data_IF_654028803079
#
_entry.id   IF_654028803079
#
_cell.length_a   1.000
_cell.length_b   1.000
_cell.length_c   1.000
_cell.angle_alpha   90.00
_cell.angle_beta   90.00
_cell.angle_gamma   90.00
#
_symmetry.space_group_name_H-M   'P 1'
#
loop_
_entity.id
_entity.type
_entity.pdbx_description
1 polymer ?
#
# COMPACT_ATOMS: atom_id res chain seq x y z
N UNK A 1 12.28 -4.45 16.98
CA UNK A 1 11.32 -3.65 17.08
C UNK A 1 11.62 -2.84 15.78
N UNK A 2 11.57 -3.39 14.17
CA UNK A 2 11.80 -2.33 12.67
C UNK A 2 10.87 -1.23 12.63
N UNK A 3 11.51 -0.39 12.46
CA UNK A 3 11.07 0.71 11.95
C UNK A 3 10.07 0.65 10.98
N UNK A 4 8.42 1.35 10.88
CA UNK A 4 7.88 1.30 9.84
C UNK A 4 7.91 1.54 8.32
N UNK A 5 8.16 1.05 6.97
CA UNK A 5 8.43 1.30 6.12
C UNK A 5 7.82 1.99 5.43
N UNK A 6 7.87 2.65 4.05
CA UNK A 6 6.14 3.35 3.48
C UNK A 6 7.11 3.35 2.36
N UNK A 7 6.16 3.39 0.79
CA UNK A 7 6.25 3.53 -0.56
C UNK A 7 5.48 4.31 -0.68
N UNK A 8 5.60 4.91 -1.71
CA UNK A 8 4.37 5.93 -2.14
C UNK A 8 4.45 6.68 -3.88
N UNK A 9 3.25 6.59 -4.14
CA UNK A 9 3.20 6.54 -5.84
C UNK A 9 2.21 7.67 -6.19
N UNK A 10 2.91 8.93 -6.89
CA UNK A 10 2.49 9.90 -7.31
C UNK A 10 1.82 9.79 -8.52
N UNK A 11 0.73 10.09 -8.41
CA UNK A 11 -0.20 10.14 -10.09
C UNK A 11 -0.40 11.21 -10.45
N UNK A 12 0.07 11.34 -12.16
CA UNK A 12 -0.07 12.56 -13.01
C UNK A 12 -1.46 13.47 -12.85
N UNK A 13 -2.65 12.80 -12.49
CA UNK A 13 -3.75 12.93 -12.26
C UNK A 13 -4.60 12.38 -11.11
N UNK A 14 -5.67 12.81 -10.34
CA UNK A 14 -6.67 11.87 -9.35
C UNK A 14 -6.97 11.04 -10.23
N UNK A 15 -6.80 9.45 -9.84
CA UNK A 15 -7.09 8.39 -9.73
C UNK A 15 -8.52 8.16 -8.79
N UNK A 16 -8.94 7.46 -9.33
CA UNK A 16 -10.02 6.18 -8.11
C UNK A 16 -9.35 4.96 -8.08
N UNK A 17 -9.03 4.62 -6.68
CA UNK A 17 -8.17 3.49 -6.34
C UNK A 17 -9.62 2.55 -5.73
N UNK A 18 -9.64 1.18 -6.16
CA UNK A 18 -10.26 0.30 -5.86
C UNK A 18 -9.15 -1.03 -5.41
N UNK A 19 -8.28 -0.80 -5.74
CA UNK A 19 -7.43 -2.47 -5.43
C UNK A 19 -6.39 -1.82 -5.48
N UNK A 20 -5.33 -2.92 -4.30
CA UNK A 20 -3.92 -2.74 -4.35
C UNK A 20 -3.72 -4.59 -4.76
N UNK A 21 -2.78 -4.53 -5.46
CA UNK A 21 -1.64 -5.80 -5.38
C UNK A 21 -0.24 -5.97 -4.90
N UNK A 22 0.16 -6.35 -3.64
CA UNK A 22 1.69 -6.11 -3.43
C UNK A 22 2.13 -7.93 -3.29
N UNK A 23 2.77 -8.09 -4.24
CA UNK A 23 3.46 -9.67 -4.07
C UNK A 23 5.01 -9.19 -3.04
N UNK A 24 5.14 -9.67 -2.08
CA UNK A 24 6.21 -9.57 -1.25
C UNK A 24 7.07 -11.05 -1.70
N UNK A 25 8.49 -10.71 -1.34
CA UNK A 25 9.25 -12.16 -1.20
C UNK A 25 8.53 -13.16 -0.33
N UNK A 26 8.42 -14.76 -0.73
CA UNK A 26 8.17 -15.78 0.06
C UNK A 26 8.22 -15.14 1.44
N UNK A 27 7.76 -15.96 2.71
CA UNK A 27 7.74 -16.00 3.87
C UNK A 27 7.13 -14.84 4.41
N UNK A 28 7.04 -13.62 3.71
CA UNK A 28 6.71 -12.14 4.16
C UNK A 28 5.09 -12.17 4.21
N UNK A 29 4.62 -11.69 5.20
CA UNK A 29 3.26 -11.01 5.33
C UNK A 29 3.14 -9.70 6.35
N UNK A 30 3.04 -8.48 5.74
CA UNK A 30 2.81 -7.75 6.00
C UNK A 30 1.45 -7.32 6.30
N UNK A 31 1.08 -7.33 7.66
CA UNK A 31 -0.33 -7.14 8.32
C UNK A 31 -1.40 -6.24 8.93
N UNK A 32 -0.73 -4.87 8.33
CA UNK A 32 -0.89 -3.88 8.46
C UNK A 32 -0.52 -2.94 7.00
N UNK A 33 -1.30 -2.64 6.01
CA UNK A 33 -1.08 -1.29 5.04
C UNK A 33 -2.22 -0.60 5.28
N UNK A 34 -1.39 0.52 5.38
CA UNK A 34 -2.36 1.76 5.76
C UNK A 34 -2.02 2.92 4.28
N UNK A 35 -3.16 3.24 3.81
CA UNK A 35 -3.06 3.68 3.12
C UNK A 35 -3.37 5.55 2.82
N UNK A 36 -3.00 5.95 2.75
CA UNK A 36 -3.19 7.87 2.81
C UNK A 36 -3.36 8.60 1.23
N UNK A 37 -4.49 9.20 1.28
CA UNK A 37 -4.25 9.96 0.27
C UNK A 37 -3.73 11.83 0.89
N UNK A 38 -3.69 12.39 0.20
CA UNK A 38 -3.41 13.93 0.44
C UNK A 38 -4.25 14.56 1.76
N UNK A 39 -5.08 14.33 0.92
CA UNK A 39 -6.88 14.86 1.93
C UNK A 39 -7.06 13.88 3.41
N UNK A 40 -6.24 13.04 3.86
CA UNK A 40 -6.39 12.76 4.92
C UNK A 40 -6.94 11.37 5.09
N UNK A 41 -7.65 10.94 4.36
CA UNK A 41 -8.34 9.63 4.50
C UNK A 41 -7.89 8.20 4.07
N UNK A 42 -7.98 7.50 5.44
CA UNK A 42 -7.32 6.51 5.71
C UNK A 42 -7.80 5.32 5.65
N UNK A 43 -7.65 4.27 4.76
CA UNK A 43 -8.20 2.89 5.02
C UNK A 43 -7.35 1.58 5.11
N UNK A 44 -7.96 0.44 5.62
CA UNK A 44 -7.56 -0.71 6.09
C UNK A 44 -7.46 -2.05 5.08
N UNK A 45 -6.54 -2.78 4.97
CA UNK A 45 -5.79 -3.65 3.76
C UNK A 45 -5.78 -4.76 3.98
N UNK A 46 -6.41 -6.07 3.39
CA UNK A 46 -5.52 -7.40 3.41
C UNK A 46 -4.70 -8.12 2.11
N UNK A 47 -4.44 -8.81 2.14
CA UNK A 47 -2.81 -9.15 1.03
C UNK A 47 -3.63 -9.71 -0.62
N UNK A 48 -5.33 -8.93 -0.64
CA UNK A 48 -5.48 -9.07 -1.79
C UNK A 48 -6.17 -7.89 -1.67
N UNK A 49 -5.76 -6.33 -1.24
CA UNK A 49 -6.25 -5.73 -0.60
C UNK A 49 -7.56 -4.76 -1.95
N UNK A 50 -8.74 -5.36 -1.32
CA UNK A 50 -10.21 -4.52 -1.22
C UNK A 50 -9.66 -2.87 -0.66
N UNK A 51 -9.88 -1.97 -1.36
CA UNK A 51 -9.27 -0.80 -1.08
C UNK A 51 -10.95 -0.35 -0.81
N UNK A 52 -11.62 0.58 0.30
CA UNK A 52 -12.52 1.36 0.20
C UNK A 52 -12.06 2.63 -1.20
N UNK A 53 -12.90 2.77 -2.66
CA UNK A 53 -13.25 3.11 -3.18
C UNK A 53 -12.50 5.05 -3.25
N UNK A 54 -11.54 5.15 -3.19
CA UNK A 54 -10.94 6.27 -2.93
C UNK A 54 -10.36 7.45 -3.84
N UNK A 55 -10.46 8.62 -4.09
CA UNK A 55 -10.07 9.43 -5.25
C UNK A 55 -8.84 9.79 -4.60
N UNK A 56 -7.76 9.68 -4.93
CA UNK A 56 -6.78 10.49 -4.74
C UNK A 56 -5.29 10.90 -5.59
N UNK A 57 -4.32 11.79 -5.73
CA UNK A 57 -3.39 12.06 -6.57
C UNK A 57 -2.17 11.33 -5.92
N UNK A 58 -2.11 11.09 -4.87
CA UNK A 58 -0.81 10.46 -4.41
C UNK A 58 -1.10 9.35 -3.46
N UNK A 59 -0.85 8.14 -3.32
CA UNK A 59 -0.71 6.80 -2.58
C UNK A 59 -0.12 6.65 -1.43
N UNK A 60 0.00 6.82 0.16
CA UNK A 60 0.69 6.28 0.46
C UNK A 60 0.78 4.71 1.08
N UNK A 61 1.56 3.77 1.07
CA UNK A 61 1.42 2.58 1.91
C UNK A 61 2.46 2.50 2.70
N UNK A 62 1.93 2.28 4.19
CA UNK A 62 2.74 2.13 5.00
C UNK A 62 3.15 0.35 5.97
N UNK A 63 3.81 0.00 5.22
CA UNK A 63 4.20 -1.96 5.97
C UNK A 63 4.30 -1.04 7.41
N UNK A 64 3.50 -2.34 7.85
CA UNK A 64 3.89 -1.77 9.71
C UNK A 64 5.14 -2.97 10.03
N UNK A 65 5.11 -3.80 10.96
CA UNK A 65 6.13 -5.03 11.54
C UNK A 65 6.56 -5.73 10.33
N UNK A 66 7.64 -5.80 10.09
CA UNK A 66 7.97 -6.61 9.19
C UNK A 66 7.99 -7.88 10.01
N UNK A 67 8.36 -9.35 9.33
CA UNK A 67 8.04 -10.88 9.86
C UNK A 67 9.60 -11.26 9.18
N UNK A 68 10.29 -10.62 8.77
CA UNK A 68 11.80 -11.01 8.68
C UNK A 68 12.76 -10.94 9.51
N UNK A 69 14.13 -11.37 9.88
CA UNK A 69 14.80 -11.55 10.92
C UNK A 69 15.71 -10.23 10.48
N UNK A 70 15.81 -9.57 9.51
CA UNK A 70 15.98 -8.36 9.62
C UNK A 70 15.48 -7.02 9.55
N UNK A 71 13.89 -7.03 9.40
CA UNK A 71 13.13 -6.18 9.69
C UNK A 71 13.19 -5.51 8.39
N UNK A 72 13.61 -6.41 7.02
CA UNK A 72 13.10 -5.56 5.78
C UNK A 72 11.69 -5.70 5.23
N UNK A 73 11.86 -5.00 3.94
CA UNK A 73 10.07 -5.26 3.56
C UNK A 73 10.83 -5.26 2.12
N UNK A 74 10.34 -6.19 1.34
CA UNK A 74 10.99 -6.52 0.09
C UNK A 74 9.89 -6.49 -0.87
N UNK A 75 9.06 -5.99 -1.60
CA UNK A 75 8.05 -6.05 -2.81
C UNK A 75 8.57 -6.08 -4.35
N UNK A 76 8.12 -7.12 -4.66
CA UNK A 76 8.34 -7.73 -6.38
C UNK A 76 7.53 -7.08 -7.18
N UNK A 77 6.52 -6.92 -6.55
CA UNK A 77 5.03 -6.44 -7.53
C UNK A 77 4.46 -6.18 -7.10
N UNK A 78 4.19 -4.08 -7.15
CA UNK A 78 3.06 -3.64 -6.73
C UNK A 78 2.39 -2.81 -7.61
N UNK A 79 1.05 -3.45 -8.14
CA UNK A 79 -0.25 -2.92 -8.91
C UNK A 79 -1.26 -2.47 -8.17
N UNK A 80 -1.33 -1.04 -8.61
CA UNK A 80 -2.65 -0.38 -8.20
C UNK A 80 -3.76 -0.69 -9.42
N UNK A 81 -4.94 -1.04 -8.91
CA UNK A 81 -5.92 -1.22 -9.73
C UNK A 81 -7.12 0.01 -9.54
N UNK A 82 -7.80 0.50 -10.52
CA UNK A 82 -8.52 1.68 -10.22
C UNK A 82 -9.36 2.41 -11.86
N UNK A 83 -9.98 3.80 -11.61
CA UNK A 83 -10.21 4.52 -12.53
C UNK A 83 -9.33 5.90 -12.92
N UNK A 84 -8.95 5.82 -13.80
CA UNK A 84 -8.45 7.60 -13.88
C UNK A 84 -10.14 8.68 -14.50
N UNK A 85 -9.74 9.51 -13.68
CA UNK A 85 -11.04 10.79 -13.53
C UNK A 85 -10.46 11.25 -14.58
#
# INVERSE_FOLDING_TARGET
QGTSQWVSLDFPRPVKVSQLHVQFQGGFSSRLCTLEGEDGRAGNAVPRFQVEETVLDKLRITFGSSTDFFGRVVVYHLGVLGERL
#
